data_IF_329812138623
#
_entry.id   IF_329812138623
#
_cell.length_a   1.000
_cell.length_b   1.000
_cell.length_c   1.000
_cell.angle_alpha   90.00
_cell.angle_beta   90.00
_cell.angle_gamma   90.00
#
_symmetry.space_group_name_H-M   'P 1'
#
loop_
_entity.id
_entity.type
_entity.pdbx_description
1 polymer ?
#
# COMPACT_ATOMS: atom_id res chain seq x y z
N UNK A 1 -9.07 13.21 43.43
CA UNK A 1 -10.04 12.58 43.02
C UNK A 1 -11.23 13.43 43.89
N UNK A 2 -11.23 13.75 45.32
CA UNK A 2 -12.42 14.16 46.09
C UNK A 2 -12.22 15.47 45.86
N UNK A 3 -11.12 16.58 45.73
CA UNK A 3 -11.18 17.65 45.33
C UNK A 3 -11.61 18.33 44.10
N UNK A 4 -11.49 17.10 43.05
CA UNK A 4 -11.70 17.30 41.61
C UNK A 4 -13.81 17.42 41.19
N UNK A 5 -14.34 16.12 42.37
CA UNK A 5 -15.48 16.04 42.20
C UNK A 5 -16.15 17.29 43.64
N UNK A 6 -15.48 17.87 44.75
CA UNK A 6 -16.10 18.97 44.90
C UNK A 6 -16.08 20.28 44.15
N UNK A 7 -15.03 20.58 43.19
CA UNK A 7 -15.01 21.59 42.34
C UNK A 7 -15.65 21.49 41.07
N UNK A 8 -16.07 20.42 40.99
CA UNK A 8 -17.03 19.77 39.75
C UNK A 8 -18.76 19.87 39.61
N UNK A 9 -19.07 19.89 41.13
CA UNK A 9 -20.85 19.88 41.57
C UNK A 9 -21.60 18.78 41.36
N UNK A 10 -22.46 19.11 42.00
CA UNK A 10 -23.34 17.97 41.75
C UNK A 10 -23.86 17.74 40.34
N UNK A 11 -24.02 16.43 39.48
CA UNK A 11 -24.57 16.58 38.94
C UNK A 11 -26.01 15.99 38.66
N UNK A 12 -26.71 16.99 37.70
CA UNK A 12 -28.30 17.29 37.60
C UNK A 12 -29.03 16.31 37.36
N UNK A 13 -28.27 14.60 36.78
CA UNK A 13 -29.25 13.87 36.68
C UNK A 13 -28.30 12.56 36.79
N UNK A 14 -28.86 11.15 37.02
CA UNK A 14 -27.84 10.14 37.13
C UNK A 14 -27.26 10.16 35.71
N UNK A 15 -25.63 10.02 35.71
CA UNK A 15 -25.36 9.79 34.31
C UNK A 15 -24.99 7.82 34.52
N UNK A 16 -25.36 7.01 33.37
CA UNK A 16 -25.17 5.54 33.48
C UNK A 16 -23.86 5.37 32.48
N UNK A 17 -22.60 4.99 32.95
CA UNK A 17 -21.42 4.46 31.75
C UNK A 17 -21.97 3.27 31.02
N UNK A 18 -22.10 4.16 29.80
CA UNK A 18 -22.26 3.32 28.71
C UNK A 18 -21.03 2.64 28.42
N UNK A 19 -20.24 3.03 27.95
CA UNK A 19 -18.88 2.46 27.87
C UNK A 19 -17.23 3.20 28.30
N UNK A 20 -16.48 2.37 28.43
CA UNK A 20 -15.42 3.14 29.66
C UNK A 20 -13.84 2.11 28.90
N UNK A 21 -13.33 2.43 27.64
CA UNK A 21 -12.01 2.10 27.53
C UNK A 21 -10.42 2.85 28.42
N UNK A 22 -9.81 2.44 29.44
CA UNK A 22 -9.02 2.48 29.89
C UNK A 22 -7.72 1.61 29.34
N UNK A 23 -7.24 2.31 28.40
CA UNK A 23 -5.74 1.77 27.68
C UNK A 23 -4.51 2.36 28.72
N UNK A 24 -3.53 1.66 29.13
CA UNK A 24 -2.42 1.80 29.64
C UNK A 24 -1.62 2.08 29.12
N UNK A 25 -1.08 3.66 29.31
CA UNK A 25 0.01 4.42 28.40
C UNK A 25 1.60 3.23 27.71
N UNK A 26 1.76 1.93 28.88
CA UNK A 26 2.82 0.44 28.36
C UNK A 26 2.24 0.12 27.38
N UNK A 27 0.60 -0.31 27.95
CA UNK A 27 0.77 -0.91 26.40
C UNK A 27 0.21 -0.37 24.73
N UNK A 28 -0.06 0.59 24.85
CA UNK A 28 0.21 1.70 23.72
C UNK A 28 1.90 1.66 23.12
N UNK A 29 2.45 2.02 24.03
CA UNK A 29 4.12 1.97 23.38
C UNK A 29 4.39 0.92 23.16
N UNK A 30 4.16 -0.42 24.19
CA UNK A 30 4.62 -1.75 23.60
C UNK A 30 3.79 -2.35 22.41
N UNK A 31 2.59 -1.60 22.02
CA UNK A 31 1.87 -2.29 20.64
C UNK A 31 2.65 -1.61 19.91
N UNK A 32 2.62 -0.31 19.78
CA UNK A 32 3.20 0.49 18.80
C UNK A 32 4.61 -0.06 18.29
N UNK A 33 5.65 0.00 18.68
CA UNK A 33 6.68 -0.69 18.90
C UNK A 33 6.98 -1.98 18.13
N UNK A 34 5.74 -2.76 18.67
CA UNK A 34 5.86 -4.06 17.43
C UNK A 34 4.80 -3.85 16.56
N UNK A 35 4.28 -3.01 16.32
CA UNK A 35 3.57 -3.03 14.57
C UNK A 35 4.70 -1.83 14.21
N UNK A 36 5.57 -1.46 14.53
CA UNK A 36 6.39 -0.95 13.75
C UNK A 36 7.83 -1.88 13.42
N UNK A 37 8.03 -2.69 14.14
CA UNK A 37 8.76 -3.73 13.88
C UNK A 37 8.36 -4.67 13.06
N UNK A 38 7.11 -5.12 13.33
CA UNK A 38 6.32 -5.93 12.09
C UNK A 38 6.36 -5.41 10.85
N UNK A 39 6.04 -4.00 11.05
CA UNK A 39 6.25 -3.30 9.37
C UNK A 39 7.00 -3.33 8.81
N UNK A 40 8.15 -2.87 9.01
CA UNK A 40 9.91 -2.64 9.27
C UNK A 40 10.15 -4.49 8.21
N UNK A 41 10.20 -5.16 9.10
CA UNK A 41 10.26 -6.89 8.26
C UNK A 41 9.34 -7.34 7.56
N UNK A 42 8.10 -6.75 7.50
CA UNK A 42 7.34 -7.11 6.59
C UNK A 42 7.58 -6.05 5.05
N UNK A 43 8.30 -5.20 5.41
CA UNK A 43 8.28 -4.23 4.18
C UNK A 43 9.72 -4.76 3.45
N UNK A 44 10.75 -5.38 4.53
CA UNK A 44 12.18 -5.88 3.74
C UNK A 44 11.48 -7.05 3.38
N UNK A 45 11.12 -8.05 3.57
CA UNK A 45 10.52 -9.21 3.23
C UNK A 45 10.17 -9.15 1.66
N UNK A 46 9.63 -8.26 1.86
CA UNK A 46 8.37 -8.21 0.37
C UNK A 46 9.30 -7.39 -0.86
N UNK A 47 10.23 -6.60 -0.55
CA UNK A 47 11.70 -5.50 -1.02
C UNK A 47 12.33 -6.99 -1.46
N UNK A 48 13.11 -7.47 -0.53
CA UNK A 48 13.44 -8.64 -1.10
C UNK A 48 12.94 -10.18 -1.66
N UNK A 49 11.58 -10.37 -1.65
CA UNK A 49 10.54 -11.23 -2.71
C UNK A 49 10.90 -10.34 -4.09
N UNK A 50 10.46 -9.16 -4.29
CA UNK A 50 10.56 -8.53 -5.63
C UNK A 50 12.25 -8.42 -6.35
N UNK A 51 12.70 -8.15 -5.89
CA UNK A 51 14.24 -8.36 -6.33
C UNK A 51 14.28 -9.67 -6.56
N UNK A 52 14.20 -10.71 -6.09
CA UNK A 52 14.63 -11.74 -6.53
C UNK A 52 14.07 -12.56 -7.46
N UNK A 53 12.23 -11.78 -7.31
CA UNK A 53 11.80 -12.72 -8.35
C UNK A 53 11.67 -11.73 -9.56
N UNK A 54 12.12 -10.65 -9.76
CA UNK A 54 11.86 -10.08 -10.99
C UNK A 54 13.00 -9.36 -11.36
N UNK A 55 14.42 -9.52 -10.57
CA UNK A 55 15.34 -8.99 -10.59
C UNK A 55 15.53 -7.44 -11.42
N UNK A 56 16.09 -6.83 -12.27
CA UNK A 56 15.60 -5.23 -13.01
C UNK A 56 14.50 -4.63 -12.15
N UNK A 57 12.81 -5.49 -13.06
CA UNK A 57 11.93 -4.47 -13.12
C UNK A 57 11.44 -5.06 -11.53
N UNK A 58 12.47 -6.01 -10.75
CA UNK A 58 11.97 -6.10 -8.99
C UNK A 58 12.75 -4.93 -7.90
N UNK A 59 13.98 -4.27 -8.63
CA UNK A 59 14.49 -3.26 -8.37
C UNK A 59 14.03 -1.80 -8.41
N UNK A 60 13.15 -1.62 -9.56
CA UNK A 60 12.38 -0.27 -10.24
C UNK A 60 11.34 -0.31 -9.05
N UNK A 61 10.91 -1.22 -8.92
CA UNK A 61 9.65 -1.29 -7.94
C UNK A 61 9.64 -1.36 -6.36
N UNK A 62 11.02 -1.70 -6.11
CA UNK A 62 11.43 -1.09 -4.75
C UNK A 62 11.87 0.31 -4.32
N UNK A 63 11.99 1.18 -5.51
CA UNK A 63 12.11 2.53 -5.27
C UNK A 63 10.82 3.31 -5.55
N UNK A 64 9.77 2.54 -6.40
CA UNK A 64 8.78 3.17 -6.52
C UNK A 64 8.05 3.23 -5.29
N UNK A 65 8.11 1.52 -4.39
CA UNK A 65 7.73 1.32 -3.47
C UNK A 65 7.98 2.15 -2.30
N UNK A 66 9.21 2.81 -2.25
CA UNK A 66 10.12 4.04 -1.41
C UNK A 66 8.90 5.00 -1.44
N UNK A 67 9.08 5.37 -2.39
CA UNK A 67 8.46 6.32 -2.96
C UNK A 67 7.13 7.21 -2.34
N UNK A 68 6.48 5.93 -2.50
CA UNK A 68 4.96 5.28 -2.34
C UNK A 68 4.72 5.44 -0.69
N UNK A 69 5.46 5.22 0.12
CA UNK A 69 5.54 5.11 1.65
C UNK A 69 6.01 6.01 1.74
N UNK A 70 7.23 6.88 1.41
CA UNK A 70 7.21 8.27 2.01
C UNK A 70 6.29 9.21 1.37
N UNK A 71 5.73 9.07 0.48
CA UNK A 71 4.50 10.39 0.34
C UNK A 71 3.46 9.58 0.95
N UNK A 72 2.95 8.50 1.49
CA UNK A 72 1.77 8.51 2.09
C UNK A 72 2.30 8.47 3.63
N UNK A 73 2.82 8.72 3.72
CA UNK A 73 3.38 8.82 5.54
C UNK A 73 3.00 10.84 5.34
N UNK A 74 3.83 11.39 4.12
CA UNK A 74 3.63 12.73 4.16
C UNK A 74 2.13 12.99 3.94
N UNK A 75 1.47 12.74 3.26
CA UNK A 75 0.26 12.97 2.98
C UNK A 75 -0.79 12.45 4.47
N UNK A 76 -0.96 11.86 5.32
CA UNK A 76 -1.18 11.85 6.72
C UNK A 76 -0.78 12.46 7.33
N UNK A 77 0.56 13.31 7.49
CA UNK A 77 0.84 14.07 8.35
C UNK A 77 0.29 15.15 8.20
N UNK A 78 0.53 15.72 6.18
CA UNK A 78 -0.25 16.89 6.32
C UNK A 78 -1.51 16.83 6.58
N UNK A 79 -2.73 16.06 6.40
CA UNK A 79 -4.21 16.05 6.94
C UNK A 79 -4.15 16.15 8.19
N UNK A 80 -3.34 15.94 9.11
CA UNK A 80 -3.28 15.23 10.81
C UNK A 80 -4.11 14.32 10.90
N UNK A 81 -4.10 13.25 10.14
CA UNK A 81 -4.36 11.71 10.43
C UNK A 81 -3.80 11.24 11.73
N UNK A 82 -4.62 10.59 12.71
CA UNK A 82 -4.38 9.99 14.24
C UNK A 82 -4.11 8.85 13.83
N UNK A 83 -2.85 8.52 13.82
CA UNK A 83 -2.17 6.79 13.26
C UNK A 83 -2.42 6.21 14.83
N UNK A 84 -3.62 5.62 14.82
CA UNK A 84 -4.49 4.47 15.98
C UNK A 84 -3.17 3.37 15.26
N UNK A 85 -3.50 1.90 16.16
CA UNK A 85 -3.28 0.80 15.90
C UNK A 85 -3.94 0.01 14.84
N UNK A 86 -5.45 -0.09 14.83
CA UNK A 86 -5.83 -0.18 13.62
C UNK A 86 -5.61 0.98 12.16
N UNK A 87 -5.03 1.64 12.32
CA UNK A 87 -4.35 2.56 11.36
C UNK A 87 -3.20 2.19 11.15
N UNK A 88 -2.15 1.64 11.72
CA UNK A 88 -1.17 1.46 11.28
C UNK A 88 -1.39 -0.34 10.35
N UNK A 89 -2.09 -0.99 11.11
CA UNK A 89 -2.68 -2.17 10.51
C UNK A 89 -3.08 -1.90 8.89
N UNK A 90 -3.94 -1.18 9.11
CA UNK A 90 -4.33 -0.75 7.60
C UNK A 90 -3.05 -0.25 6.19
N UNK A 91 -2.20 1.00 7.36
CA UNK A 91 -1.17 1.19 6.21
C UNK A 91 -0.88 -0.11 5.95
N UNK A 92 -0.52 -0.57 6.77
CA UNK A 92 0.49 -2.08 6.42
C UNK A 92 -0.07 -3.07 4.97
N UNK A 93 -1.71 -3.08 5.32
CA UNK A 93 -2.18 -3.57 4.00
C UNK A 93 -1.90 -2.80 3.01
N UNK A 94 -2.10 -1.58 3.07
CA UNK A 94 -1.92 -0.76 1.94
C UNK A 94 -1.09 -0.79 0.93
N UNK A 95 0.19 -0.72 1.91
CA UNK A 95 1.85 -1.29 1.46
C UNK A 95 1.53 -3.02 0.55
N UNK A 96 1.19 -3.84 1.03
CA UNK A 96 0.66 -5.39 -0.04
C UNK A 96 0.06 -5.17 -1.04
N UNK A 97 -1.26 -3.99 -1.37
CA UNK A 97 -1.39 -3.87 -2.24
C UNK A 97 -0.86 -2.98 -3.19
N UNK A 98 -0.28 -1.94 -2.89
CA UNK A 98 0.79 -1.42 -4.04
C UNK A 98 1.64 -2.23 -4.63
N UNK A 99 1.69 -3.35 -3.95
CA UNK A 99 2.71 -4.31 -4.25
C UNK A 99 2.57 -4.81 -5.14
N UNK A 100 1.37 -5.70 -5.06
CA UNK A 100 0.57 -6.39 -5.67
C UNK A 100 -0.06 -5.54 -7.33
N UNK A 101 -0.22 -4.29 -7.20
CA UNK A 101 -0.61 -3.95 -8.55
C UNK A 101 0.78 -3.65 -9.07
N UNK A 102 2.14 -3.84 -8.63
CA UNK A 102 3.30 -3.81 -9.54
C UNK A 102 3.29 -5.44 -9.91
N UNK A 103 3.51 -6.12 -9.24
CA UNK A 103 3.27 -7.50 -9.57
C UNK A 103 2.40 -7.63 -10.67
N UNK A 104 1.42 -7.28 -10.96
CA UNK A 104 0.82 -7.51 -11.67
C UNK A 104 1.01 -7.12 -13.25
N UNK A 105 1.25 -5.66 -13.05
CA UNK A 105 1.85 -4.88 -14.86
C UNK A 105 3.25 -5.87 -14.61
N UNK A 106 4.21 -6.17 -13.98
CA UNK A 106 5.16 -7.51 -14.65
C UNK A 106 5.16 -8.76 -15.03
N UNK A 107 3.74 -9.46 -14.37
CA UNK A 107 3.67 -10.30 -14.95
C UNK A 107 2.31 -10.15 -16.27
N UNK A 108 2.32 -9.41 -16.34
CA UNK A 108 1.43 -8.27 -17.81
C UNK A 108 2.38 -8.26 -18.76
N UNK A 109 3.51 -7.74 -18.24
CA UNK A 109 4.95 -7.18 -19.32
C UNK A 109 5.42 -8.37 -19.69
N UNK A 110 5.39 -9.48 -19.16
CA UNK A 110 6.09 -11.12 -19.14
C UNK A 110 5.22 -11.51 -20.05
N UNK A 111 4.15 -11.65 -19.72
CA UNK A 111 2.58 -12.55 -21.19
C UNK A 111 3.31 -11.70 -21.81
N UNK A 112 3.01 -10.60 -22.43
CA UNK A 112 3.27 -9.26 -23.79
C UNK A 112 4.65 -9.91 -24.39
N UNK A 113 5.99 -9.99 -23.62
CA UNK A 113 7.04 -10.37 -23.64
C UNK A 113 7.90 -11.95 -24.47
N UNK A 114 6.46 -12.59 -23.67
CA UNK A 114 6.69 -13.90 -24.44
C UNK A 114 5.72 -13.96 -25.68
N UNK A 115 4.67 -13.63 -25.90
CA UNK A 115 3.83 -13.39 -26.84
C UNK A 115 4.74 -12.38 -28.58
N UNK A 116 6.52 -12.22 -28.14
CA UNK A 116 6.74 -11.67 -29.46
C UNK A 116 6.87 -9.95 -29.52
N UNK A 117 6.05 -9.64 -28.61
CA UNK A 117 6.36 -7.78 -28.71
C UNK A 117 7.37 -7.60 -28.75
N UNK A 118 7.57 -6.13 -28.83
CA UNK A 118 8.82 -5.51 -28.45
C UNK A 118 8.96 -4.54 -27.34
N UNK A 119 9.97 -4.54 -26.77
CA UNK A 119 10.31 -4.00 -24.59
C UNK A 119 9.42 -3.11 -24.90
N UNK A 120 8.99 -1.95 -25.64
CA UNK A 120 8.65 -1.12 -25.69
C UNK A 120 7.04 -0.76 -26.01
N UNK A 121 6.16 -1.87 -26.92
CA UNK A 121 5.10 -2.39 -27.03
C UNK A 121 4.43 -2.67 -26.06
N UNK A 122 5.00 -3.98 -25.30
CA UNK A 122 4.79 -5.03 -24.29
C UNK A 122 4.55 -3.88 -22.82
N UNK A 123 4.98 -3.21 -22.74
CA UNK A 123 5.28 -2.14 -21.50
C UNK A 123 3.60 -1.10 -21.97
N UNK A 124 3.56 -0.82 -22.84
CA UNK A 124 2.35 0.11 -23.08
C UNK A 124 0.90 -0.78 -22.83
N UNK A 125 1.23 -2.15 -23.49
CA UNK A 125 0.28 -3.17 -24.06
C UNK A 125 0.02 -3.46 -22.43
N UNK A 126 1.05 -4.38 -21.53
CA UNK A 126 0.87 -4.73 -19.99
C UNK A 126 0.39 -3.32 -19.21
N UNK A 127 0.82 -2.02 -19.20
CA UNK A 127 0.45 -1.38 -18.71
C UNK A 127 -1.12 -0.92 -18.60
N UNK A 128 -1.77 -0.99 -20.10
CA UNK A 128 -3.14 -0.82 -20.25
C UNK A 128 -3.86 -2.06 -19.95
N UNK A 129 -3.75 -3.30 -20.02
CA UNK A 129 -4.28 -4.42 -19.62
C UNK A 129 -4.14 -4.38 -18.30
N UNK A 130 -3.58 -3.91 -17.42
CA UNK A 130 -2.87 -4.35 -16.04
C UNK A 130 -4.15 -3.17 -15.69
N UNK A 131 -4.43 -2.24 -16.01
CA UNK A 131 -4.73 -0.74 -15.38
C UNK A 131 -6.32 -1.17 -14.94
N UNK A 132 -6.99 -1.61 -15.88
CA UNK A 132 -8.32 -2.41 -15.41
C UNK A 132 -8.45 -3.39 -14.55
N UNK A 133 -7.75 -4.39 -14.06
CA UNK A 133 -7.69 -5.06 -12.94
C UNK A 133 -7.35 -4.37 -11.96
N UNK A 134 -6.28 -3.07 -11.81
CA UNK A 134 -5.46 -2.44 -10.49
C UNK A 134 -7.07 -1.83 -10.68
N UNK A 135 -7.52 -1.10 -10.92
CA UNK A 135 -8.65 0.04 -10.88
C UNK A 135 -9.77 -0.46 -10.52
N UNK A 136 -10.12 -1.44 -10.91
CA UNK A 136 -11.84 -2.34 -10.19
C UNK A 136 -11.32 -2.68 -9.21
N UNK A 137 -10.27 -3.49 -9.02
CA UNK A 137 -9.57 -4.43 -7.16
C UNK A 137 -9.82 -3.27 -6.15
N UNK A 138 -9.19 -1.92 -6.77
CA UNK A 138 -8.71 -0.79 -5.52
C UNK A 138 -10.58 0.40 -5.90
N UNK A 139 -10.93 0.29 -6.37
CA UNK A 139 -12.50 0.62 -6.50
C UNK A 139 -12.90 0.06 -5.38
N UNK A 140 -13.11 -1.15 -5.34
CA UNK A 140 -13.75 -2.26 -4.27
C UNK A 140 -13.18 -2.04 -2.86
N UNK A 141 -12.30 -1.93 -2.57
CA UNK A 141 -11.05 -1.46 -1.90
C UNK A 141 -11.72 -0.24 -1.18
N UNK A 142 -11.94 0.69 -1.92
CA UNK A 142 -12.21 2.13 -1.40
C UNK A 142 -13.88 1.98 -1.17
N UNK A 143 -14.79 1.22 -1.95
CA UNK A 143 -15.77 1.06 -1.53
C UNK A 143 -16.00 0.21 -0.30
N UNK A 144 -15.59 -0.26 0.21
CA UNK A 144 -15.08 -1.39 1.70
C UNK A 144 -14.78 0.29 2.46
N UNK A 145 -13.67 0.42 2.34
CA UNK A 145 -13.58 1.82 3.25
C UNK A 145 -14.68 2.78 3.51
N UNK A 146 -15.10 3.31 2.77
CA UNK A 146 -16.62 3.96 2.90
C UNK A 146 -17.71 3.72 3.84
N UNK A 147 -17.84 1.94 3.28
CA UNK A 147 -18.82 1.17 4.41
C UNK A 147 -18.37 1.49 5.67
N UNK A 148 -17.23 0.95 6.05
CA UNK A 148 -16.63 1.06 7.37
C UNK A 148 -16.24 2.29 8.37
N UNK A 149 -15.84 3.48 7.07
CA UNK A 149 -15.86 4.48 8.02
C UNK A 149 -17.51 5.43 8.16
N UNK A 150 -18.70 4.73 7.16
CA UNK A 150 -19.81 5.04 8.14
C UNK A 150 -20.57 3.92 9.13
N UNK A 151 -20.18 2.75 9.50
CA UNK A 151 -20.84 1.97 9.36
C UNK A 151 -19.69 1.56 10.97
N UNK A 152 -18.36 1.80 10.78
CA UNK A 152 -17.83 0.98 11.30
C UNK A 152 -17.78 2.11 12.80
N UNK A 153 -17.18 1.05 14.01
CA UNK A 153 -16.57 1.37 15.13
C UNK A 153 -15.05 2.59 15.09
N UNK A 154 -15.25 3.55 15.63
CA UNK A 154 -14.30 4.15 16.27
C UNK A 154 -12.90 4.01 16.14
N UNK A 155 -12.47 2.40 16.50
CA UNK A 155 -11.81 1.97 16.49
C UNK A 155 -11.43 1.44 14.44
N UNK A 156 -12.15 1.00 13.85
CA UNK A 156 -12.41 0.58 12.61
C UNK A 156 -12.25 1.90 11.61
N UNK A 157 -13.06 3.02 12.06
CA UNK A 157 -12.89 3.98 11.31
C UNK A 157 -11.41 4.64 11.14
N UNK A 158 -10.57 4.32 12.07
CA UNK A 158 -8.84 4.69 11.90
C UNK A 158 -8.35 4.14 10.78
N UNK A 159 -8.84 2.50 10.95
CA UNK A 159 -8.36 1.40 9.92
C UNK A 159 -8.43 2.00 8.41
N UNK A 160 -9.81 2.59 8.60
CA UNK A 160 -10.40 2.37 6.79
C UNK A 160 -9.97 3.87 6.40
N UNK A 161 -9.61 5.09 7.11
CA UNK A 161 -8.98 6.54 7.19
C UNK A 161 -7.98 6.16 6.63
N UNK A 162 -6.96 5.09 7.29
CA UNK A 162 -5.54 4.98 6.43
C UNK A 162 -5.08 3.98 4.88
N UNK A 163 -6.34 3.00 5.38
CA UNK A 163 -6.26 2.34 3.94
C UNK A 163 -6.59 3.27 2.94
N UNK A 164 -7.81 3.48 2.71
CA UNK A 164 -8.48 4.68 1.85
C UNK A 164 -7.56 5.49 1.54
N UNK A 165 -6.70 6.02 2.26
CA UNK A 165 -5.41 7.46 2.14
C UNK A 165 -3.92 6.45 1.11
N UNK A 166 -3.80 5.38 1.48
CA UNK A 166 -3.41 4.47 1.26
C UNK A 166 -3.60 3.64 -0.14
N UNK A 167 -4.69 3.49 -0.39
CA UNK A 167 -5.25 3.15 -2.23
C UNK A 167 -5.35 4.02 -3.04
N UNK A 168 -5.30 5.41 -2.61
CA UNK A 168 -6.15 6.24 -3.48
C UNK A 168 -4.08 6.66 -3.85
N UNK A 169 -3.46 6.88 -2.91
CA UNK A 169 -2.01 6.80 -3.65
C UNK A 169 -1.33 6.14 -4.03
N UNK A 170 -1.38 4.21 -3.93
CA UNK A 170 -1.45 3.60 -4.62
C UNK A 170 -1.42 3.22 -5.86
N UNK A 171 -2.59 4.15 -6.68
CA UNK A 171 -3.34 3.86 -7.82
C UNK A 171 -1.75 5.27 -8.31
N UNK A 172 -2.05 6.44 -7.71
CA UNK A 172 -1.37 7.29 -8.26
C UNK A 172 0.40 6.77 -8.31
N UNK A 173 0.61 6.09 -7.06
CA UNK A 173 2.22 5.61 -7.34
C UNK A 173 2.19 4.62 -8.89
N UNK A 174 0.90 3.70 -9.18
CA UNK A 174 1.65 2.59 -9.83
C UNK A 174 1.27 3.25 -11.44
N UNK A 175 0.68 4.45 -11.80
CA UNK A 175 0.15 5.12 -13.35
C UNK A 175 1.17 5.96 -13.40
N UNK A 176 1.86 6.82 -12.47
CA UNK A 176 2.93 8.02 -12.13
C UNK A 176 4.03 7.33 -12.26
N UNK A 177 4.14 6.62 -11.10
CA UNK A 177 5.66 6.83 -10.92
C UNK A 177 6.15 5.01 -11.79
N UNK A 178 5.79 4.23 -11.13
CA UNK A 178 5.70 3.39 -11.82
C UNK A 178 6.18 2.84 -13.55
N UNK A 179 5.06 3.78 -13.95
CA UNK A 179 5.34 4.10 -15.55
C UNK A 179 5.90 5.02 -15.89
N UNK A 180 6.69 5.98 -14.97
CA UNK A 180 7.45 7.02 -15.89
C UNK A 180 8.94 6.40 -15.69
N UNK A 181 9.43 5.23 -14.77
CA UNK A 181 10.55 4.76 -14.15
C UNK A 181 11.15 3.90 -15.68
N UNK A 182 9.83 3.09 -15.65
CA UNK A 182 9.58 1.91 -16.68
C UNK A 182 10.00 2.75 -18.06
N UNK A 183 9.61 4.03 -18.45
CA UNK A 183 9.13 4.54 -19.72
C UNK A 183 10.89 4.99 -20.09
N UNK A 184 11.38 5.18 -18.77
CA UNK A 184 12.68 5.84 -18.27
C UNK A 184 14.08 4.62 -19.10
N UNK A 185 13.47 3.94 -18.60
CA UNK A 185 14.45 2.84 -18.01
C UNK A 185 14.50 1.63 -19.32
N UNK A 186 13.53 1.90 -20.39
CA UNK A 186 13.11 0.97 -21.39
C UNK A 186 13.94 1.57 -22.72
N UNK A 187 14.06 2.52 -23.10
CA UNK A 187 15.33 3.11 -24.00
C UNK A 187 16.86 2.71 -24.03
N UNK A 188 17.62 2.53 -22.09
CA UNK A 188 18.85 2.12 -22.34
C UNK A 188 18.79 0.26 -22.30
N UNK A 189 17.33 -0.27 -22.58
CA UNK A 189 17.67 -1.84 -22.97
C UNK A 189 17.54 -1.86 -24.57
N UNK A 190 18.19 -2.66 -25.07
CA UNK A 190 18.32 -3.31 -26.72
C UNK A 190 16.43 -4.14 -26.62
N UNK A 191 15.91 -3.54 -28.30
CA UNK A 191 14.81 -4.18 -28.63
C UNK A 191 14.42 -5.45 -28.29
N UNK A 192 15.11 -6.16 -28.21
CA UNK A 192 15.16 -7.84 -27.79
C UNK A 192 15.69 -8.05 -26.17
N UNK A 193 14.68 -8.08 -25.07
CA UNK A 193 14.87 -8.33 -23.74
C UNK A 193 15.88 -9.36 -23.47
N UNK A 194 17.12 -9.05 -22.82
CA UNK A 194 18.28 -9.51 -22.38
C UNK A 194 17.46 -10.86 -21.53
N UNK A 195 17.89 -11.92 -21.36
CA UNK A 195 18.12 -12.61 -19.93
C UNK A 195 17.93 -11.97 -18.46
N UNK A 196 18.95 -11.21 -18.72
CA UNK A 196 18.93 -10.15 -17.32
C UNK A 196 17.50 -9.07 -17.09
N UNK A 197 16.79 -8.79 -17.85
CA UNK A 197 15.36 -7.85 -18.12
C UNK A 197 14.30 -8.90 -17.32
N UNK A 198 13.71 -9.80 -18.17
CA UNK A 198 12.72 -11.21 -17.68
C UNK A 198 13.25 -12.55 -17.77
N UNK A 199 14.04 -13.41 -17.59
CA UNK A 199 14.56 -14.52 -17.92
C UNK A 199 13.52 -14.83 -18.94
N UNK A 200 13.11 -14.29 -20.29
CA UNK A 200 12.23 -14.53 -21.00
C UNK A 200 12.69 -15.73 -22.00
N UNK A 201 13.16 -16.95 -21.87
CA UNK A 201 13.36 -17.96 -22.53
C UNK A 201 12.41 -18.04 -23.63
N UNK A 202 13.38 -17.51 -25.46
CA UNK A 202 12.42 -17.85 -26.31
C UNK A 202 11.90 -19.26 -26.30
N UNK A 203 10.51 -19.63 -26.64
CA UNK A 203 10.12 -21.05 -26.80
C UNK A 203 10.10 -20.87 -28.15
N UNK A 204 11.51 -21.52 -28.80
CA UNK A 204 11.80 -21.57 -30.40
C UNK A 204 11.14 -22.84 -30.53
N UNK A 205 10.13 -23.58 -30.50
CA UNK A 205 9.34 -24.59 -30.98
C UNK A 205 8.39 -24.23 -31.56
N UNK A 206 8.86 -23.64 -33.67
CA UNK A 206 7.54 -24.35 -34.53
C UNK A 206 6.47 -23.53 -34.42
#
# INVERSE_FOLDING_TARGET
LLSQRLNAGALPVPVNLVSQQTVGATLGASSLNASIKAGIVGILLVMLFMTLFYRLPGLISVIALTIYISLTLAVMKLIGVTLTLAGIAGFILSIGMAVDANVLIFERLKEELQDGKSLKSAVEEGFLRAWTSIRDGNVSTLITCVLLMFFGSSFVKGFAITLGIGVLLSLFSAITVTRMMLRFVVPWFKEHGNLFFLGAKKNSDV
#
